data_IF_174881973294
#
_entry.id   IF_174881973294
#
_cell.length_a   1.000
_cell.length_b   1.000
_cell.length_c   1.000
_cell.angle_alpha   90.00
_cell.angle_beta   90.00
_cell.angle_gamma   90.00
#
_symmetry.space_group_name_H-M   'P 1'
#
loop_
_entity.id
_entity.type
_entity.pdbx_description
1 polymer ?
#
# COMPACT_ATOMS: atom_id res chain seq x y z
N UNK A 1 -15.92 -31.79 -54.91
CA UNK A 1 -16.33 -31.79 -54.08
C UNK A 1 -15.76 -32.35 -52.98
N UNK A 2 -15.26 -30.93 -52.11
CA UNK A 2 -15.63 -30.54 -50.84
C UNK A 2 -15.58 -31.55 -49.61
N UNK A 3 -14.24 -30.80 -48.90
CA UNK A 3 -14.31 -30.19 -47.74
C UNK A 3 -14.52 -30.87 -46.26
N UNK A 4 -13.30 -30.91 -45.66
CA UNK A 4 -12.97 -30.02 -44.49
C UNK A 4 -13.80 -30.51 -42.80
N UNK A 5 -12.91 -30.17 -41.99
CA UNK A 5 -12.64 -29.92 -41.05
C UNK A 5 -13.44 -30.63 -39.90
N UNK A 6 -13.15 -31.07 -38.81
CA UNK A 6 -13.26 -31.30 -37.35
C UNK A 6 -14.00 -30.11 -36.55
N UNK A 7 -15.25 -30.21 -36.12
CA UNK A 7 -15.88 -29.57 -34.78
C UNK A 7 -15.29 -28.22 -34.00
N UNK A 8 -15.02 -27.37 -34.56
CA UNK A 8 -15.07 -25.91 -33.56
C UNK A 8 -15.72 -26.27 -32.87
N UNK A 9 -15.75 -26.55 -30.95
CA UNK A 9 -16.35 -26.24 -30.22
C UNK A 9 -15.65 -24.84 -29.75
N UNK A 10 -16.90 -23.77 -29.75
CA UNK A 10 -16.23 -22.48 -29.68
C UNK A 10 -15.84 -22.09 -27.98
N UNK A 11 -14.70 -22.17 -27.77
CA UNK A 11 -13.81 -21.35 -26.60
C UNK A 11 -15.22 -19.89 -26.45
N UNK A 12 -16.31 -20.57 -25.92
CA UNK A 12 -16.60 -18.96 -24.70
C UNK A 12 -15.45 -18.52 -23.95
N UNK A 13 -14.63 -17.95 -23.79
CA UNK A 13 -13.83 -17.10 -23.14
C UNK A 13 -14.98 -16.24 -22.60
N UNK A 14 -15.58 -16.69 -21.26
CA UNK A 14 -15.88 -15.49 -20.71
C UNK A 14 -15.02 -15.25 -19.90
N UNK A 15 -14.65 -13.77 -20.37
CA UNK A 15 -14.19 -12.68 -19.18
C UNK A 15 -14.90 -12.22 -18.60
N UNK A 16 -14.82 -13.31 -16.91
CA UNK A 16 -15.20 -12.56 -15.67
C UNK A 16 -14.21 -12.08 -15.60
N UNK A 17 -14.11 -10.41 -15.45
CA UNK A 17 -13.82 -8.61 -14.99
C UNK A 17 -14.53 -9.28 -13.58
N UNK A 18 -13.75 -9.99 -12.54
CA UNK A 18 -13.61 -10.06 -11.28
C UNK A 18 -13.20 -8.65 -11.22
N UNK A 19 -14.01 -8.52 -11.00
CA UNK A 19 -13.58 -6.54 -9.53
C UNK A 19 -13.84 -6.92 -8.86
N UNK A 20 -12.75 -6.89 -8.03
CA UNK A 20 -12.73 -7.16 -6.56
C UNK A 20 -12.78 -6.10 -6.18
N UNK A 21 -14.11 -5.51 -5.92
CA UNK A 21 -14.73 -4.52 -5.41
C UNK A 21 -14.76 -5.03 -3.90
N UNK A 22 -14.15 -4.51 -3.35
CA UNK A 22 -14.16 -5.28 -1.68
C UNK A 22 -15.56 -4.11 -1.38
N UNK A 23 -16.44 -5.21 -1.35
CA UNK A 23 -17.96 -5.07 -0.92
C UNK A 23 -18.24 -6.77 -0.18
N UNK A 24 -17.31 -7.41 0.49
CA UNK A 24 -17.37 -8.38 1.11
C UNK A 24 -18.65 -7.96 2.58
N UNK A 25 -19.71 -8.86 2.54
CA UNK A 25 -20.99 -8.65 3.40
C UNK A 25 -19.67 -9.67 4.52
N UNK A 26 -19.49 -8.60 5.88
CA UNK A 26 -19.18 -9.55 7.17
C UNK A 26 -19.76 -10.79 7.40
N UNK A 27 -18.92 -12.21 7.20
CA UNK A 27 -19.65 -12.81 7.56
C UNK A 27 -19.12 -12.86 9.12
N UNK A 28 -20.38 -13.62 10.48
CA UNK A 28 -20.16 -13.28 11.86
C UNK A 28 -18.97 -13.95 12.86
N UNK A 29 -18.05 -13.18 13.02
CA UNK A 29 -16.66 -13.34 14.08
C UNK A 29 -16.29 -14.08 14.81
N UNK A 30 -15.58 -15.39 14.73
CA UNK A 30 -15.15 -16.00 16.42
C UNK A 30 -14.69 -14.97 16.86
N UNK A 31 -15.01 -14.94 18.34
CA UNK A 31 -14.25 -14.17 19.29
C UNK A 31 -13.10 -14.37 19.49
N UNK A 32 -12.14 -12.85 19.24
CA UNK A 32 -10.67 -13.90 19.06
C UNK A 32 -10.12 -13.62 20.74
N UNK A 33 -9.73 -14.49 21.69
CA UNK A 33 -9.39 -14.86 22.59
C UNK A 33 -7.85 -13.55 23.00
N UNK A 34 -8.00 -13.16 24.12
CA UNK A 34 -6.69 -11.49 24.49
C UNK A 34 -6.17 -12.70 25.62
N UNK A 35 -4.84 -12.81 25.86
CA UNK A 35 -4.04 -13.73 27.29
C UNK A 35 -3.64 -12.11 27.94
N UNK A 36 -3.93 -12.50 29.00
CA UNK A 36 -3.28 -11.21 29.72
C UNK A 36 -2.17 -11.82 30.95
N UNK A 37 -0.77 -11.76 30.67
CA UNK A 37 0.61 -12.07 31.45
C UNK A 37 0.73 -11.46 32.92
N UNK A 38 0.43 -12.01 33.92
CA UNK A 38 0.86 -11.61 35.48
C UNK A 38 2.31 -11.62 35.95
N UNK A 39 2.94 -11.24 35.19
CA UNK A 39 4.82 -11.34 35.60
C UNK A 39 5.40 -10.64 34.70
N UNK A 40 6.58 -9.87 35.58
CA UNK A 40 7.58 -9.43 34.57
C UNK A 40 8.04 -10.23 33.76
N UNK A 41 7.77 -9.80 32.10
CA UNK A 41 8.41 -10.63 31.30
C UNK A 41 10.14 -10.51 31.30
N UNK A 42 10.94 -11.38 31.22
CA UNK A 42 11.81 -11.18 30.55
C UNK A 42 12.52 -11.12 29.27
N UNK A 43 12.14 -9.81 28.28
CA UNK A 43 11.98 -9.00 27.32
C UNK A 43 13.49 -9.97 26.52
N UNK A 44 13.88 -10.84 26.07
CA UNK A 44 14.96 -10.67 24.94
C UNK A 44 13.95 -11.02 23.79
N UNK A 45 13.18 -9.93 23.68
CA UNK A 45 13.58 -8.61 23.01
C UNK A 45 13.14 -8.40 21.29
N UNK A 46 11.78 -8.51 20.50
CA UNK A 46 11.44 -7.39 19.50
C UNK A 46 10.34 -6.10 19.83
N UNK A 47 9.78 -6.55 21.04
CA UNK A 47 8.69 -5.58 21.71
C UNK A 47 9.27 -4.46 22.49
N UNK A 48 10.23 -4.55 23.40
CA UNK A 48 10.93 -3.49 23.84
C UNK A 48 11.70 -1.96 22.75
N UNK A 49 11.70 -2.45 21.70
CA UNK A 49 12.44 -1.64 20.59
C UNK A 49 11.49 -0.67 19.64
N UNK A 50 9.83 -1.25 19.37
CA UNK A 50 9.00 -1.00 18.78
C UNK A 50 8.09 0.12 19.66
N UNK A 51 8.67 0.02 20.85
CA UNK A 51 7.84 1.11 21.98
C UNK A 51 9.33 1.45 22.54
N UNK A 52 10.26 1.86 22.22
CA UNK A 52 11.36 3.13 22.55
C UNK A 52 11.16 3.80 22.82
N UNK A 53 10.12 4.51 21.97
CA UNK A 53 9.19 5.94 21.52
C UNK A 53 8.44 6.52 22.55
N UNK A 54 7.92 5.15 22.97
CA UNK A 54 6.88 4.86 24.49
C UNK A 54 7.33 6.23 25.45
N UNK A 55 6.17 6.73 26.37
CA UNK A 55 6.36 7.24 27.17
C UNK A 55 6.89 6.28 28.90
N UNK A 56 7.98 6.85 28.91
CA UNK A 56 8.77 5.48 29.82
C UNK A 56 9.51 4.23 29.21
N UNK A 57 9.34 4.36 27.80
CA UNK A 57 10.12 2.89 27.09
C UNK A 57 9.21 1.93 26.79
N UNK A 58 8.37 1.77 27.65
CA UNK A 58 7.68 0.32 27.76
C UNK A 58 6.20 0.25 27.13
N UNK A 59 5.45 -0.83 26.55
CA UNK A 59 4.21 -0.68 26.10
C UNK A 59 3.08 -0.92 27.13
N UNK A 60 2.20 -0.41 27.27
CA UNK A 60 1.06 -0.36 28.59
C UNK A 60 0.03 -1.86 27.48
N UNK A 61 0.93 -2.95 28.69
CA UNK A 61 0.24 -3.96 28.09
C UNK A 61 -0.49 -4.51 29.30
N UNK A 62 -0.64 -3.93 30.38
CA UNK A 62 -1.85 -4.39 31.33
C UNK A 62 -3.12 -4.26 31.05
N UNK A 63 -4.19 -5.36 31.00
CA UNK A 63 -5.66 -5.34 30.64
C UNK A 63 -6.27 -3.36 31.64
N UNK A 64 -5.71 -3.80 32.81
CA UNK A 64 -6.37 -2.51 33.91
C UNK A 64 -6.54 -1.23 33.59
N UNK A 65 -4.81 -1.31 33.21
CA UNK A 65 -4.07 -0.02 32.87
C UNK A 65 -4.85 0.53 31.03
N UNK A 66 -5.21 -0.29 30.36
CA UNK A 66 -5.67 0.14 28.96
C UNK A 66 -6.95 0.33 29.52
N UNK A 67 -8.01 -0.24 30.01
CA UNK A 67 -8.71 0.33 30.83
C UNK A 67 -9.16 2.05 31.44
N UNK A 68 -8.03 1.90 32.19
CA UNK A 68 -7.68 3.38 33.28
C UNK A 68 -7.47 4.26 31.92
N UNK A 69 -6.87 4.10 31.00
CA UNK A 69 -6.33 5.25 30.13
C UNK A 69 -7.33 5.26 28.84
N UNK A 70 -8.73 4.86 29.30
CA UNK A 70 -9.78 4.57 28.27
C UNK A 70 -9.24 4.58 26.72
N UNK A 71 -8.24 3.05 26.52
CA UNK A 71 -7.81 2.49 25.43
C UNK A 71 -8.84 1.27 24.52
N UNK A 72 -10.04 1.01 25.23
CA UNK A 72 -10.63 0.14 25.17
C UNK A 72 -12.02 0.68 24.65
N UNK A 73 -13.23 -0.33 24.15
CA UNK A 73 -14.37 0.14 24.32
C UNK A 73 -14.85 1.36 23.27
N UNK A 74 -14.10 1.71 22.34
CA UNK A 74 -14.57 2.89 21.48
C UNK A 74 -13.37 3.14 20.71
N UNK A 75 -13.46 3.68 19.40
CA UNK A 75 -12.54 3.89 18.10
C UNK A 75 -11.44 5.15 18.90
N UNK A 76 -10.32 4.67 18.22
CA UNK A 76 -9.29 5.12 18.60
C UNK A 76 -8.59 5.07 16.82
N UNK A 77 -8.64 6.95 16.53
CA UNK A 77 -8.03 7.32 15.79
C UNK A 77 -7.44 7.76 15.53
N UNK A 78 -5.91 8.16 14.42
CA UNK A 78 -4.76 9.05 14.33
C UNK A 78 -5.79 10.62 13.99
N UNK A 79 -5.10 11.71 13.90
CA UNK A 79 -5.65 12.75 13.98
C UNK A 79 -5.07 13.40 12.56
N UNK A 80 -5.89 14.11 12.34
CA UNK A 80 -6.03 14.73 11.00
C UNK A 80 -4.76 14.66 10.15
N UNK A 81 -4.03 15.61 10.36
CA UNK A 81 -3.05 15.51 9.84
C UNK A 81 -1.79 14.65 10.09
N UNK A 82 -2.22 13.47 10.52
CA UNK A 82 -1.51 11.88 10.44
C UNK A 82 -2.35 11.08 9.58
N UNK A 83 -3.39 11.46 9.53
CA UNK A 83 -4.28 10.26 8.60
C UNK A 83 -3.54 9.47 7.31
N UNK A 84 -3.12 8.56 7.22
CA UNK A 84 -2.70 7.77 5.94
C UNK A 84 -3.33 8.48 4.89
N UNK A 85 -3.02 8.93 3.47
CA UNK A 85 -3.49 8.89 2.31
C UNK A 85 -3.85 7.36 1.84
N UNK A 86 -5.16 7.48 0.74
CA UNK A 86 -5.21 6.16 0.35
C UNK A 86 -4.37 6.32 -1.70
N UNK A 87 -3.96 5.40 -1.75
CA UNK A 87 -2.78 5.01 -3.07
C UNK A 87 -3.68 4.15 -4.06
N UNK A 88 -3.22 4.19 -5.10
CA UNK A 88 -3.24 2.88 -5.70
C UNK A 88 -1.85 1.79 -5.25
N UNK A 89 -2.24 0.57 -5.34
CA UNK A 89 -0.89 0.03 -5.28
C UNK A 89 0.29 -0.16 -6.19
N UNK A 90 -0.15 0.55 -7.96
CA UNK A 90 0.87 0.90 -8.59
C UNK A 90 0.88 -0.89 -9.25
N UNK A 91 0.06 -1.96 -9.89
CA UNK A 91 0.17 -2.87 -9.77
C UNK A 91 1.16 -2.90 -11.49
N UNK A 92 2.18 -4.17 -10.83
CA UNK A 92 2.81 -4.37 -11.95
C UNK A 92 2.53 -4.82 -13.53
N UNK A 93 1.20 -5.63 -13.70
CA UNK A 93 1.05 -5.38 -14.86
C UNK A 93 0.72 -4.26 -15.65
N UNK A 94 0.30 -3.08 -14.95
CA UNK A 94 0.43 -2.09 -15.24
C UNK A 94 1.20 -0.59 -15.80
N UNK A 95 2.16 -1.62 -15.80
CA UNK A 95 4.02 -1.21 -15.54
C UNK A 95 4.25 -0.73 -14.16
N UNK A 96 3.39 -0.87 -13.04
CA UNK A 96 3.90 -0.49 -11.89
C UNK A 96 4.25 1.34 -12.12
N UNK A 97 5.03 1.78 -11.62
CA UNK A 97 5.42 2.96 -11.70
C UNK A 97 5.60 3.68 -12.87
N UNK A 98 6.41 3.02 -13.67
CA UNK A 98 6.47 3.19 -15.45
C UNK A 98 5.28 3.14 -16.02
N UNK A 99 4.16 2.73 -15.53
CA UNK A 99 2.65 3.17 -16.22
C UNK A 99 2.46 4.43 -16.13
N UNK A 100 1.92 4.35 -17.70
CA UNK A 100 1.10 6.00 -17.56
C UNK A 100 -0.41 5.81 -17.19
N UNK A 101 -0.83 5.67 -15.87
CA UNK A 101 -2.00 5.33 -15.78
C UNK A 101 -3.13 6.26 -15.80
N UNK A 102 -3.06 7.74 -16.59
CA UNK A 102 -4.01 8.52 -17.43
C UNK A 102 -3.95 7.46 -18.92
N UNK A 103 -3.55 6.92 -19.11
CA UNK A 103 -3.65 5.91 -20.26
C UNK A 103 -5.27 5.13 -20.04
N UNK A 104 -6.16 4.91 -21.06
CA UNK A 104 -7.31 4.13 -20.97
C UNK A 104 -7.18 2.37 -20.46
N UNK A 105 -8.20 2.38 -20.16
CA UNK A 105 -7.77 0.57 -19.38
C UNK A 105 -7.15 -0.57 -20.91
N UNK A 106 -7.82 -0.36 -21.49
CA UNK A 106 -7.53 -1.16 -23.23
C UNK A 106 -5.66 -0.62 -23.74
N UNK A 107 -5.43 0.54 -23.80
CA UNK A 107 -4.20 1.10 -24.03
C UNK A 107 -3.10 0.13 -22.78
N UNK A 108 -3.54 0.19 -21.46
CA UNK A 108 -3.11 -0.63 -20.72
C UNK A 108 -2.57 -1.91 -20.25
N UNK A 109 -3.66 -2.29 -21.26
CA UNK A 109 -3.83 -3.86 -21.41
C UNK A 109 -2.85 -3.96 -22.43
N UNK A 110 -2.63 -3.44 -23.49
CA UNK A 110 -2.14 -3.84 -24.49
C UNK A 110 -0.55 -3.65 -24.19
N UNK A 111 -0.36 -2.82 -23.48
CA UNK A 111 1.09 -2.57 -23.03
C UNK A 111 1.96 -3.65 -21.99
N UNK A 112 1.10 -3.85 -20.89
CA UNK A 112 0.87 -5.01 -20.59
C UNK A 112 1.71 -6.56 -21.51
N UNK A 113 1.40 -6.52 -22.82
CA UNK A 113 1.87 -7.28 -23.53
C UNK A 113 2.97 -7.09 -24.33
N UNK A 114 3.01 -5.33 -24.69
CA UNK A 114 4.51 -5.02 -25.44
C UNK A 114 5.27 -4.00 -25.28
N UNK A 115 5.10 -4.32 -23.34
CA UNK A 115 5.98 -3.45 -22.88
C UNK A 115 5.43 -2.16 -22.33
N UNK A 116 6.36 -1.19 -21.43
CA UNK A 116 6.19 0.03 -21.06
C UNK A 116 7.37 0.89 -21.54
N UNK A 117 7.95 0.98 -22.67
CA UNK A 117 8.97 1.66 -23.00
C UNK A 117 8.69 3.28 -22.88
N UNK A 118 9.92 3.71 -22.48
CA UNK A 118 9.94 5.63 -22.53
C UNK A 118 9.84 5.61 -23.76
N UNK A 119 9.76 7.22 -23.97
CA UNK A 119 10.66 7.85 -25.39
C UNK A 119 12.22 7.23 -26.27
N UNK A 120 12.29 7.90 -26.76
CA UNK A 120 13.42 7.87 -27.20
C UNK A 120 14.38 9.14 -26.67
N UNK A 121 15.66 9.40 -26.38
CA UNK A 121 15.79 10.77 -25.65
C UNK A 121 15.78 11.70 -27.28
N UNK A 122 15.99 11.47 -28.40
CA UNK A 122 15.71 12.42 -29.45
C UNK A 122 13.88 12.89 -29.33
N UNK A 123 13.01 11.82 -29.16
CA UNK A 123 11.92 11.87 -29.11
C UNK A 123 11.12 12.78 -27.71
N UNK A 124 11.76 12.82 -27.07
CA UNK A 124 12.14 13.35 -25.57
C UNK A 124 12.22 14.92 -25.45
N UNK A 125 13.62 15.23 -25.86
CA UNK A 125 14.00 16.44 -26.35
C UNK A 125 12.95 17.14 -27.35
N UNK A 126 12.92 16.99 -28.20
CA UNK A 126 11.67 17.59 -29.08
C UNK A 126 10.64 17.47 -28.46
N UNK A 127 10.06 16.93 -27.70
CA UNK A 127 8.70 17.26 -26.95
C UNK A 127 9.01 18.24 -25.78
N UNK A 128 9.59 18.27 -25.24
CA UNK A 128 10.00 19.17 -24.33
C UNK A 128 10.60 20.60 -24.30
N UNK A 129 11.35 20.74 -25.69
CA UNK A 129 11.38 21.63 -26.61
C UNK A 129 10.13 22.66 -27.07
N UNK A 130 9.34 21.44 -27.43
CA UNK A 130 7.86 22.02 -28.10
C UNK A 130 6.76 22.52 -27.10
N UNK A 131 6.68 22.20 -25.62
CA UNK A 131 6.52 22.32 -24.43
C UNK A 131 6.52 23.71 -24.05
N UNK A 132 8.02 24.26 -24.18
CA UNK A 132 8.53 25.77 -23.83
C UNK A 132 8.55 26.67 -25.10
N UNK A 133 7.98 26.04 -26.58
CA UNK A 133 7.43 26.99 -27.49
C UNK A 133 6.41 27.71 -27.20
N UNK A 134 5.66 26.72 -26.16
CA UNK A 134 4.12 26.83 -26.00
C UNK A 134 3.03 26.07 -26.42
N UNK A 135 3.68 24.34 -27.28
CA UNK A 135 2.78 23.57 -27.77
C UNK A 135 1.99 23.13 -26.74
N UNK A 136 0.60 23.31 -26.96
CA UNK A 136 0.08 22.66 -25.62
C UNK A 136 -0.40 21.14 -26.28
N UNK A 137 -0.15 20.78 -27.07
CA UNK A 137 -0.40 19.08 -27.63
C UNK A 137 0.80 18.28 -27.00
N UNK A 138 1.81 19.18 -26.90
CA UNK A 138 3.01 18.62 -26.43
C UNK A 138 3.03 18.62 -24.97
N UNK A 139 2.44 19.78 -24.44
CA UNK A 139 2.15 20.09 -23.11
C UNK A 139 1.15 18.81 -22.36
N UNK A 140 0.42 18.52 -23.10
CA UNK A 140 -1.03 17.66 -22.84
C UNK A 140 -0.15 15.78 -22.55
N UNK A 141 0.83 16.12 -23.83
CA UNK A 141 1.45 14.77 -23.64
C UNK A 141 2.81 14.34 -22.63
N UNK A 142 3.36 15.26 -22.58
CA UNK A 142 4.30 15.49 -21.32
C UNK A 142 3.62 15.46 -20.30
N UNK A 143 2.75 15.56 -20.03
CA UNK A 143 1.73 15.63 -18.64
C UNK A 143 1.50 14.26 -18.52
N UNK A 144 0.95 13.26 -19.61
CA UNK A 144 0.78 11.97 -19.49
C UNK A 144 1.84 11.15 -19.30
N UNK A 145 3.05 11.26 -19.25
CA UNK A 145 4.02 10.34 -19.30
C UNK A 145 3.94 9.75 -17.83
N UNK A 146 4.73 8.78 -18.16
CA UNK A 146 4.37 8.01 -16.26
C UNK A 146 5.77 8.91 -15.38
N UNK A 147 4.36 8.59 -14.05
CA UNK A 147 5.32 8.56 -13.02
C UNK A 147 7.08 9.06 -13.44
N UNK A 148 7.52 7.79 -13.39
CA UNK A 148 9.43 7.63 -13.57
C UNK A 148 9.66 8.37 -14.77
N UNK A 149 9.11 8.38 -15.74
CA UNK A 149 9.46 9.46 -16.98
C UNK A 149 9.71 10.81 -16.52
N UNK A 150 8.68 10.84 -15.99
CA UNK A 150 8.76 12.51 -15.71
C UNK A 150 9.83 12.84 -15.15
N UNK A 151 10.06 12.01 -13.51
CA UNK A 151 11.02 11.45 -12.82
C UNK A 151 12.79 12.10 -13.86
N UNK A 152 12.54 11.05 -14.49
CA UNK A 152 13.78 10.70 -15.22
C UNK A 152 14.24 11.96 -16.30
N UNK A 153 12.87 13.10 -16.75
CA UNK A 153 13.47 14.15 -17.28
C UNK A 153 13.13 14.98 -16.41
N UNK A 154 12.77 15.41 -15.15
CA UNK A 154 13.05 16.16 -14.35
C UNK A 154 14.41 16.34 -13.41
N UNK A 155 15.41 15.20 -13.55
CA UNK A 155 16.98 15.37 -13.24
C UNK A 155 17.90 15.66 -14.36
N UNK A 156 17.49 15.58 -15.87
CA UNK A 156 18.08 15.70 -16.46
C UNK A 156 18.50 14.58 -17.34
N UNK A 157 17.72 13.31 -17.03
CA UNK A 157 17.97 11.82 -17.91
C UNK A 157 17.04 11.92 -18.36
N UNK A 158 17.78 11.83 -19.79
CA UNK A 158 17.00 11.46 -21.32
C UNK A 158 17.46 10.14 -21.66
N UNK A 159 18.14 9.40 -21.05
CA UNK A 159 18.38 8.03 -21.46
C UNK A 159 17.03 7.21 -20.64
N UNK A 160 16.63 7.72 -19.72
CA UNK A 160 15.30 7.00 -18.85
C UNK A 160 15.59 6.09 -18.02
N UNK A 161 16.86 6.15 -17.45
CA UNK A 161 17.64 4.76 -16.81
C UNK A 161 16.33 4.55 -15.32
N UNK A 162 15.71 5.28 -14.92
CA UNK A 162 14.94 5.08 -13.81
C UNK A 162 13.67 3.99 -14.57
N UNK A 163 13.06 4.66 -15.70
CA UNK A 163 12.03 4.13 -16.26
C UNK A 163 12.01 2.48 -17.21
N UNK A 164 13.50 2.46 -17.61
CA UNK A 164 14.10 1.45 -18.12
C UNK A 164 13.88 0.88 -17.06
N UNK A 165 15.16 0.66 -15.90
CA UNK A 165 15.09 -0.27 -15.02
C UNK A 165 13.57 -0.96 -14.16
N UNK A 166 12.66 0.13 -13.65
CA UNK A 166 11.52 -0.43 -12.90
C UNK A 166 10.62 -0.88 -14.33
N UNK A 167 10.33 -0.33 -15.18
CA UNK A 167 10.22 -1.32 -16.44
C UNK A 167 10.56 -3.15 -16.74
N UNK A 168 11.58 -3.37 -16.78
CA UNK A 168 12.47 -4.08 -16.87
C UNK A 168 12.41 -4.91 -15.58
N UNK A 169 12.07 -5.07 -14.40
CA UNK A 169 12.09 -5.32 -13.38
C UNK A 169 10.36 -5.61 -12.62
N UNK A 170 9.73 -4.69 -12.78
CA UNK A 170 8.27 -4.79 -12.19
C UNK A 170 7.23 -3.92 -13.25
N UNK A 171 7.80 -4.14 -15.04
CA UNK A 171 6.68 -3.72 -15.53
C UNK A 171 6.59 -5.18 -16.96
N UNK A 172 6.28 -5.40 -17.95
CA UNK A 172 5.96 -6.59 -19.09
C UNK A 172 7.21 -6.02 -20.25
N UNK A 173 8.26 -5.39 -20.01
CA UNK A 173 8.78 -5.31 -20.87
C UNK A 173 9.98 -6.69 -20.79
N UNK A 174 9.65 -7.49 -20.60
CA UNK A 174 10.42 -8.84 -20.68
C UNK A 174 9.13 -10.10 -20.90
N UNK A 175 8.79 -11.05 -21.82
CA UNK A 175 8.27 -11.96 -22.10
C UNK A 175 8.10 -13.21 -20.94
N UNK A 176 8.80 -12.84 -20.10
CA UNK A 176 9.28 -14.12 -18.55
C UNK A 176 7.92 -13.30 -17.45
N UNK A 177 7.80 -12.27 -17.73
CA UNK A 177 7.28 -11.73 -16.65
C UNK A 177 5.90 -11.22 -16.62
N UNK A 178 5.61 -11.95 -18.34
CA UNK A 178 3.98 -11.60 -18.32
C UNK A 178 3.10 -12.80 -17.59
N UNK A 179 3.81 -13.89 -17.50
CA UNK A 179 3.11 -14.78 -16.62
C UNK A 179 3.35 -15.35 -15.45
N UNK A 180 4.51 -14.57 -14.98
CA UNK A 180 5.13 -15.25 -14.03
C UNK A 180 4.85 -13.96 -12.78
N UNK A 181 4.09 -13.28 -13.22
CA UNK A 181 3.98 -12.00 -12.17
C UNK A 181 2.55 -12.05 -11.98
N UNK A 182 2.40 -12.18 -10.57
CA UNK A 182 0.99 -12.27 -9.91
C UNK A 182 -0.01 -10.58 -10.00
N UNK A 183 -1.09 -10.89 -10.32
CA UNK A 183 -2.35 -9.44 -10.37
C UNK A 183 -1.92 -8.94 -9.11
N UNK A 184 -1.53 -9.47 -7.90
CA UNK A 184 -1.70 -8.61 -6.89
C UNK A 184 -0.08 -7.77 -6.44
N UNK A 185 1.01 -8.54 -7.14
CA UNK A 185 2.31 -7.77 -7.03
C UNK A 185 2.26 -6.18 -7.77
N UNK A 186 2.59 -5.59 -6.69
CA UNK A 186 2.59 -3.75 -6.79
C UNK A 186 3.87 -3.17 -5.91
N UNK A 187 3.88 -1.91 -5.21
CA UNK A 187 3.85 -0.92 -4.36
C UNK A 187 3.10 -0.96 -3.50
N UNK A 188 2.49 -1.67 -2.86
CA UNK A 188 1.57 -1.55 -1.55
C UNK A 188 1.72 -1.17 -0.27
N UNK A 189 3.78 -1.82 -0.34
CA UNK A 189 4.30 -1.66 1.15
C UNK A 189 4.72 -0.16 0.68
N UNK A 190 5.28 0.17 -0.34
CA UNK A 190 6.10 1.36 -0.40
C UNK A 190 4.90 2.78 0.09
N UNK A 191 3.75 2.22 -0.68
CA UNK A 191 2.38 3.20 -0.78
C UNK A 191 2.22 3.12 1.02
N UNK A 192 1.77 2.43 1.43
CA UNK A 192 1.85 2.83 2.96
C UNK A 192 2.22 3.01 3.43
N UNK A 193 4.05 2.87 3.43
CA UNK A 193 5.27 3.29 3.67
C UNK A 193 4.70 4.97 3.81
N UNK A 194 4.72 5.29 2.50
CA UNK A 194 4.76 6.93 2.20
C UNK A 194 3.68 8.05 2.78
N UNK A 195 2.40 7.26 2.91
CA UNK A 195 1.22 7.49 3.66
C UNK A 195 1.06 7.67 5.10
N UNK A 196 2.20 6.84 5.50
CA UNK A 196 2.01 7.54 7.03
C UNK A 196 3.40 8.11 7.46
N UNK A 197 4.01 8.62 6.02
CA UNK A 197 5.29 9.89 6.67
C UNK A 197 5.21 10.77 5.57
N UNK A 198 4.43 11.22 5.07
CA UNK A 198 3.94 12.26 4.11
C UNK A 198 2.69 12.38 4.17
N UNK A 199 2.08 14.13 3.84
CA UNK A 199 0.98 14.50 3.72
C UNK A 199 0.69 14.53 2.21
N UNK A 200 -0.93 13.96 2.29
CA UNK A 200 -1.20 13.66 0.67
C UNK A 200 -0.69 14.68 -0.18
N UNK A 201 -0.35 14.15 -1.31
CA UNK A 201 -0.47 14.92 -2.65
C UNK A 201 -1.45 15.17 -2.92
N UNK A 202 -1.98 16.52 -2.80
CA UNK A 202 -3.40 17.08 -3.46
C UNK A 202 -3.32 17.94 -4.42
N UNK A 203 -2.03 18.67 -4.58
CA UNK A 203 -1.96 19.33 -5.82
C UNK A 203 -0.54 19.28 -6.97
N UNK A 204 -1.15 19.66 -8.19
CA UNK A 204 0.42 19.43 -9.12
C UNK A 204 1.14 20.68 -8.53
N UNK A 205 2.55 20.15 -8.79
CA UNK A 205 3.94 20.24 -8.75
C UNK A 205 4.83 19.96 -10.19
N UNK A 206 5.03 21.92 -10.53
CA UNK A 206 6.07 22.62 -11.61
C UNK A 206 7.70 21.80 -10.81
N UNK A 207 8.30 20.78 -11.61
CA UNK A 207 9.65 20.91 -11.16
C UNK A 207 10.58 20.92 -12.36
N UNK A 208 11.25 22.22 -11.89
CA UNK A 208 12.31 22.95 -13.14
C UNK A 208 13.44 21.70 -13.10
N UNK A 209 14.05 21.16 -14.30
CA UNK A 209 14.94 20.57 -15.05
C UNK A 209 16.05 21.42 -14.55
N UNK A 210 16.91 20.17 -14.39
CA UNK A 210 18.37 20.25 -14.76
C UNK A 210 18.83 21.46 -15.61
N UNK A 211 18.60 21.22 -16.73
CA UNK A 211 18.57 21.85 -18.33
C UNK A 211 17.50 23.43 -18.06
N UNK A 212 16.89 23.57 -17.40
CA UNK A 212 15.75 24.61 -17.02
C UNK A 212 14.38 24.36 -17.93
N UNK A 213 13.64 23.20 -18.00
CA UNK A 213 12.45 22.77 -18.65
C UNK A 213 11.70 22.43 -17.11
N UNK A 214 10.28 23.30 -17.34
CA UNK A 214 9.26 22.60 -16.48
C UNK A 214 8.77 21.51 -16.64
N UNK A 215 8.66 20.28 -15.72
CA UNK A 215 8.16 19.33 -15.98
C UNK A 215 7.01 18.95 -14.98
N UNK A 216 5.64 18.94 -15.05
CA UNK A 216 4.62 19.17 -14.60
C UNK A 216 4.47 17.76 -13.99
N UNK A 217 3.77 17.03 -12.59
CA UNK A 217 3.77 15.83 -12.07
C UNK A 217 2.16 16.21 -11.47
N UNK A 218 1.04 15.18 -12.00
CA UNK A 218 0.11 15.35 -10.94
C UNK A 218 0.27 15.13 -9.64
N UNK A 219 -0.85 14.82 -8.52
CA UNK A 219 -0.47 14.30 -7.81
C UNK A 219 -0.49 12.94 -7.48
N UNK A 220 -1.05 12.02 -8.24
CA UNK A 220 -0.93 10.22 -8.38
C UNK A 220 0.72 9.85 -9.05
N UNK A 221 0.96 10.84 -9.58
CA UNK A 221 2.70 10.72 -9.92
C UNK A 221 3.50 10.80 -8.76
N UNK A 222 3.17 12.01 -7.89
CA UNK A 222 3.99 12.19 -6.73
C UNK A 222 3.95 11.01 -5.83
N UNK A 223 2.51 10.22 -5.25
CA UNK A 223 2.55 9.23 -5.26
C UNK A 223 3.36 8.01 -5.31
N UNK A 224 2.92 7.65 -6.79
CA UNK A 224 3.87 6.66 -7.33
C UNK A 224 5.57 6.78 -7.02
N UNK A 225 5.71 7.96 -6.85
CA UNK A 225 7.12 7.84 -6.77
C UNK A 225 7.62 7.94 -5.60
N UNK A 226 6.66 8.33 -4.24
CA UNK A 226 6.71 8.21 -2.74
C UNK A 226 6.92 6.88 -2.97
N UNK A 227 6.21 6.15 -3.41
CA UNK A 227 5.41 4.90 -3.13
C UNK A 227 7.10 4.26 -3.74
N UNK A 228 7.74 4.21 -4.58
CA UNK A 228 9.04 3.49 -5.27
C UNK A 228 9.91 3.96 -4.00
N UNK A 229 10.21 5.22 -4.15
CA UNK A 229 11.44 5.68 -2.81
C UNK A 229 11.68 4.37 -1.71
N UNK A 230 10.29 4.39 -1.12
CA UNK A 230 9.58 3.79 0.42
C UNK A 230 9.56 1.87 -0.09
N UNK A 231 9.61 1.45 -1.52
CA UNK A 231 9.60 0.56 -1.54
C UNK A 231 11.16 -0.82 -1.34
N UNK A 232 12.01 -0.25 -1.98
CA UNK A 232 13.69 -0.76 -2.02
C UNK A 232 14.12 -0.20 -1.06
N UNK A 233 14.16 0.93 -0.10
CA UNK A 233 14.82 1.06 0.91
C UNK A 233 15.19 -0.05 1.97
N UNK A 234 16.01 -0.46 2.34
CA UNK A 234 16.41 -1.12 3.43
C UNK A 234 16.70 0.06 4.70
N UNK A 235 15.08 0.89 4.98
CA UNK A 235 14.78 1.10 6.42
C UNK A 235 14.48 -0.22 6.99
N UNK A 236 15.43 0.28 8.15
CA UNK A 236 15.17 -0.20 9.67
C UNK A 236 13.37 -0.36 10.09
N UNK A 237 13.12 -1.51 10.26
CA UNK A 237 11.85 -1.74 10.33
C UNK A 237 12.01 -2.70 11.56
N UNK A 238 10.57 -2.68 12.05
CA UNK A 238 10.66 -3.50 13.44
C UNK A 238 9.28 -4.64 12.74
N UNK A 239 9.08 -5.55 13.07
CA UNK A 239 8.05 -6.24 12.24
C UNK A 239 7.59 -7.22 13.60
N UNK A 240 6.44 -7.36 13.61
CA UNK A 240 5.91 -8.37 14.75
C UNK A 240 5.28 -9.46 13.84
N UNK A 241 5.70 -10.85 13.98
CA UNK A 241 5.04 -11.62 13.36
C UNK A 241 5.94 -11.82 11.89
N UNK A 242 5.71 -12.97 11.25
CA UNK A 242 6.61 -12.68 9.78
C UNK A 242 5.49 -13.84 8.89
N UNK A 243 5.90 -14.08 8.15
CA UNK A 243 5.22 -14.93 6.69
C UNK A 243 5.59 -16.04 7.22
N UNK A 244 4.85 -17.10 7.26
CA UNK A 244 5.12 -18.75 7.04
C UNK A 244 4.93 -18.65 5.75
N UNK A 245 6.25 -19.52 5.43
CA UNK A 245 6.94 -20.03 3.80
C UNK A 245 6.28 -21.33 3.77
N UNK A 246 5.96 -22.25 4.71
CA UNK A 246 5.62 -23.36 4.48
C UNK A 246 4.78 -23.49 5.63
N UNK A 247 3.22 -24.20 5.11
CA UNK A 247 1.95 -23.99 5.93
C UNK A 247 2.11 -25.56 6.66
N UNK A 248 2.99 -25.70 7.86
CA UNK A 248 2.82 -27.11 8.47
C UNK A 248 2.62 -26.53 9.90
N UNK A 249 1.81 -27.73 10.74
CA UNK A 249 1.31 -27.35 11.86
C UNK A 249 2.10 -26.97 12.75
N UNK A 250 3.11 -27.72 12.97
CA UNK A 250 4.72 -27.77 13.52
C UNK A 250 5.68 -27.19 13.71
N UNK A 251 5.88 -26.08 12.74
CA UNK A 251 6.48 -25.29 12.76
C UNK A 251 6.11 -23.75 13.46
N UNK A 252 6.91 -23.99 15.01
CA UNK A 252 7.11 -22.69 15.96
C UNK A 252 6.85 -20.81 15.09
N UNK A 253 8.03 -20.88 13.76
CA UNK A 253 7.90 -19.63 12.95
C UNK A 253 6.94 -19.54 12.32
N UNK A 254 5.72 -20.15 12.23
CA UNK A 254 4.67 -20.00 11.96
C UNK A 254 3.15 -20.04 12.48
N UNK A 255 4.05 -19.48 13.66
CA UNK A 255 2.43 -18.73 15.12
C UNK A 255 2.11 -17.36 14.13
N UNK A 256 0.70 -17.85 13.87
CA UNK A 256 0.38 -16.37 13.98
C UNK A 256 0.94 -15.30 14.82
N UNK A 257 0.30 -13.90 14.40
CA UNK A 257 0.77 -12.74 15.30
C UNK A 257 -0.08 -13.06 17.19
N UNK A 258 0.24 -13.33 17.61
CA UNK A 258 -0.51 -13.53 19.04
C UNK A 258 -1.15 -12.13 19.37
N UNK A 259 -2.62 -12.04 19.48
CA UNK A 259 -4.04 -11.15 19.75
C UNK A 259 -3.62 -10.35 20.51
N UNK A 260 -2.86 -10.64 21.85
CA UNK A 260 -2.11 -9.86 22.59
C UNK A 260 -1.14 -8.59 22.43
N UNK A 261 -0.61 -9.47 21.70
CA UNK A 261 0.63 -8.75 20.74
C UNK A 261 -0.09 -7.18 20.13
N UNK A 262 -0.97 -7.89 19.12
CA UNK A 262 -1.49 -7.03 18.32
C UNK A 262 -2.68 -5.91 18.94
N UNK A 263 -3.29 -6.38 19.88
CA UNK A 263 -3.82 -5.60 21.13
C UNK A 263 -3.32 -4.18 21.92
N UNK A 264 -1.60 -4.57 22.28
CA UNK A 264 -1.08 -4.01 22.77
C UNK A 264 -0.27 -2.73 21.42
N UNK A 265 -0.20 -3.36 20.37
CA UNK A 265 0.74 -2.64 19.17
C UNK A 265 -0.54 -1.73 18.80
N UNK A 266 -1.43 -1.62 18.79
CA UNK A 266 -2.96 -1.25 18.38
C UNK A 266 -3.37 0.15 19.10
N UNK A 267 -3.23 -0.40 20.22
CA UNK A 267 -4.01 0.29 21.72
C UNK A 267 -2.69 1.86 22.41
N UNK A 268 -1.38 1.16 22.14
CA UNK A 268 0.07 2.05 22.42
C UNK A 268 0.24 2.71 20.91
N UNK A 269 0.16 2.38 20.09
CA UNK A 269 0.21 3.31 18.50
C UNK A 269 -0.65 3.79 18.15
N UNK A 270 -1.85 3.69 17.73
CA UNK A 270 -3.27 4.45 17.58
C UNK A 270 -3.45 5.23 18.84
N UNK A 271 -4.03 4.70 19.71
CA UNK A 271 -4.60 5.24 20.94
C UNK A 271 -3.61 6.23 21.75
N UNK A 272 -2.21 6.07 22.35
CA UNK A 272 -1.41 6.55 22.82
C UNK A 272 -0.21 7.75 22.16
N UNK A 273 0.14 7.30 21.21
CA UNK A 273 1.35 7.85 20.52
C UNK A 273 0.94 8.51 19.38
N UNK A 274 -0.36 8.25 18.73
CA UNK A 274 -0.73 8.72 17.83
C UNK A 274 -0.11 9.13 16.08
N UNK A 275 0.37 7.44 16.40
CA UNK A 275 1.23 7.02 15.03
C UNK A 275 0.79 5.45 14.35
N UNK A 276 0.39 5.81 13.15
CA UNK A 276 0.19 4.26 12.63
C UNK A 276 1.57 3.72 12.16
N UNK A 277 0.98 2.69 11.24
CA UNK A 277 2.10 1.63 11.63
C UNK A 277 1.04 0.42 10.14
N UNK A 278 2.38 -0.26 9.36
CA UNK A 278 1.90 -0.83 8.21
C UNK A 278 1.19 -2.16 8.69
N UNK A 279 0.25 -3.11 8.05
CA UNK A 279 -0.16 -4.50 8.59
C UNK A 279 -0.59 -5.00 6.88
N UNK A 280 -0.06 -6.39 7.46
CA UNK A 280 -0.65 -7.23 5.96
C UNK A 280 -1.93 -7.56 6.53
N UNK A 281 -2.95 -7.70 5.64
CA UNK A 281 -4.56 -7.74 6.13
C UNK A 281 -4.66 -9.05 5.33
N UNK A 282 -4.02 -9.82 4.73
CA UNK A 282 -4.24 -11.19 4.19
C UNK A 282 -3.47 -11.93 4.13
N UNK A 283 -4.30 -13.41 5.21
CA UNK A 283 -3.61 -14.32 5.58
C UNK A 283 -2.93 -15.01 4.69
N UNK A 284 -3.38 -14.95 3.22
CA UNK A 284 -3.11 -15.78 2.11
C UNK A 284 -1.87 -16.06 1.18
N UNK A 285 -1.99 -15.96 0.38
CA UNK A 285 -0.55 -15.68 -0.76
C UNK A 285 -0.46 -14.53 -1.17
N UNK A 286 -1.29 -13.34 -1.42
CA UNK A 286 -1.01 -12.37 -1.40
C UNK A 286 -0.39 -11.50 -0.39
N UNK A 287 0.23 -10.92 -0.28
CA UNK A 287 1.12 -9.71 0.59
C UNK A 287 -0.28 -8.33 0.42
N UNK A 288 -0.75 -7.93 1.23
CA UNK A 288 -1.66 -6.66 0.94
C UNK A 288 -1.20 -5.58 2.09
N UNK A 289 -0.33 -5.01 1.98
CA UNK A 289 -0.17 -3.95 2.60
C UNK A 289 -1.14 -2.98 3.28
N UNK A 290 -1.26 -2.19 4.18
CA UNK A 290 -2.31 -0.89 4.21
C UNK A 290 -1.79 -0.26 5.71
N UNK A 291 -2.06 1.13 5.70
CA UNK A 291 -1.39 2.03 6.88
C UNK A 291 -2.73 2.03 7.60
N UNK A 292 -2.19 1.47 8.89
CA UNK A 292 -3.51 1.59 10.03
C UNK A 292 -3.84 2.99 10.05
N UNK A 293 -5.35 3.98 9.84
CA UNK A 293 -5.64 4.96 10.63
C UNK A 293 -6.20 4.81 11.90
N UNK A 294 -7.24 4.08 12.18
CA UNK A 294 -7.85 3.79 13.54
C UNK A 294 -8.29 2.25 13.78
N UNK A 295 -8.73 2.00 14.99
CA UNK A 295 -8.91 0.77 15.52
C UNK A 295 -10.17 1.24 16.76
N UNK A 296 -10.80 -0.36 17.05
CA UNK A 296 -11.55 -0.28 17.95
C UNK A 296 -10.90 -1.81 18.30
N UNK A 297 -11.16 -1.59 19.88
CA UNK A 297 -10.90 -2.84 20.68
C UNK A 297 -12.36 -3.16 22.17
N UNK A 298 -13.19 -3.86 21.73
CA UNK A 298 -14.07 -3.81 22.27
C UNK A 298 -14.18 -5.19 23.02
N UNK A 299 -14.10 -5.11 24.51
CA UNK A 299 -14.31 -6.19 25.20
C UNK A 299 -15.86 -6.74 25.59
N UNK A 300 -16.06 -7.95 24.94
CA UNK A 300 -16.95 -9.14 24.68
C UNK A 300 -17.62 -9.50 26.00
N UNK A 301 -16.13 -9.96 26.68
CA UNK A 301 -16.32 -10.65 28.02
C UNK A 301 -15.28 -10.08 28.80
N UNK A 302 -15.37 -9.82 30.58
CA UNK A 302 -14.71 -9.20 30.98
C UNK A 302 -14.02 -10.16 31.59
N UNK A 303 -12.51 -9.89 31.85
CA UNK A 303 -11.27 -10.90 32.63
C UNK A 303 -11.99 -11.85 33.28
N UNK A 304 -11.69 -13.59 33.06
CA UNK A 304 -12.07 -14.78 33.38
C UNK A 304 -11.07 -15.85 33.77
N UNK A 305 -11.11 -16.48 34.51
CA UNK A 305 -9.58 -17.65 34.69
C UNK A 305 -9.91 -18.67 33.65
N UNK A 306 -8.86 -19.03 33.21
CA UNK A 306 -8.62 -20.76 32.21
C UNK A 306 -7.71 -21.33 32.72
N UNK A 307 -8.28 -22.70 32.72
CA UNK A 307 -6.81 -23.55 32.95
C UNK A 307 -5.87 -23.25 31.55
N UNK A 308 -4.98 -22.58 32.06
CA UNK A 308 -3.66 -22.39 31.24
C UNK A 308 -2.63 -22.72 31.65
N UNK A 309 -1.67 -22.75 31.15
CA UNK A 309 0.12 -23.02 31.99
C UNK A 309 0.47 -21.65 32.20
N UNK A 310 0.67 -21.73 32.95
CA UNK A 310 1.73 -20.86 34.45
C UNK A 310 3.06 -19.89 32.67
N UNK A 311 2.60 -18.55 33.11
CA UNK A 311 2.18 -17.44 33.95
C UNK A 311 0.56 -16.88 33.32
N UNK A 312 -0.16 -17.47 32.90
CA UNK A 312 -1.70 -16.97 32.50
C UNK A 312 -2.79 -17.04 33.47
N UNK A 313 -2.50 -15.36 33.40
CA UNK A 313 -3.76 -15.26 35.20
C UNK A 313 -4.93 -15.34 34.61
N UNK A 314 -5.29 -14.75 33.36
CA UNK A 314 -6.96 -14.38 32.89
C UNK A 314 -6.79 -14.41 31.88
N UNK A 315 -7.85 -14.31 30.77
CA UNK A 315 -8.17 -14.33 29.45
C UNK A 315 -9.33 -13.09 29.32
N UNK A 316 -9.21 -12.31 28.17
CA UNK A 316 -10.46 -11.73 28.34
C UNK A 316 -10.88 -11.99 26.88
N UNK A 317 -12.02 -11.89 25.88
CA UNK A 317 -12.11 -12.04 25.41
C UNK A 317 -12.58 -10.38 24.35
N UNK A 318 -12.10 -10.42 23.05
CA UNK A 318 -12.33 -9.24 22.31
C UNK A 318 -12.78 -9.09 20.72
N UNK A 319 -13.06 -8.20 21.05
CA UNK A 319 -13.65 -8.19 19.15
C UNK A 319 -12.85 -6.96 18.88
N UNK A 320 -11.88 -6.79 17.69
CA UNK A 320 -10.81 -6.50 17.26
C UNK A 320 -11.08 -5.56 15.81
N UNK A 321 -11.16 -4.19 15.71
CA UNK A 321 -11.50 -3.22 14.19
C UNK A 321 -10.60 -2.96 13.84
N UNK A 322 -9.93 -2.69 12.58
CA UNK A 322 -8.98 -2.12 12.18
C UNK A 322 -9.54 -1.59 11.23
N UNK A 323 -9.39 -0.18 10.90
CA UNK A 323 -8.96 0.70 9.17
C UNK A 323 -7.99 1.12 9.05
N UNK A 324 -7.47 0.75 7.48
CA UNK A 324 -6.56 1.10 6.91
C UNK A 324 -6.46 2.16 5.79
N UNK A 325 -5.89 3.29 5.67
CA UNK A 325 -5.69 3.71 4.16
C UNK A 325 -5.29 2.59 3.18
N UNK A 326 -6.42 2.56 2.58
CA UNK A 326 -6.33 1.59 1.03
C UNK A 326 -5.16 1.87 -0.16
N UNK A 327 -4.60 1.31 -0.43
CA UNK A 327 -3.94 0.90 -1.69
C UNK A 327 -4.41 -0.03 -2.68
N UNK A 328 -6.01 0.25 -2.51
CA UNK A 328 -6.73 -0.37 -3.66
C UNK A 328 -7.24 0.83 -4.25
N UNK A 329 -7.00 2.09 -4.38
CA UNK A 329 -7.94 3.17 -5.39
C UNK A 329 -7.97 3.03 -6.33
N UNK A 330 -9.05 3.34 -7.22
CA UNK A 330 -9.35 3.54 -9.06
C UNK A 330 -8.10 4.16 -8.95
N UNK A 331 -7.71 4.50 -9.74
CA UNK A 331 -7.36 5.81 -10.77
C UNK A 331 -7.90 7.07 -11.07
N UNK A 332 -9.50 6.99 -11.01
CA UNK A 332 -10.59 7.72 -11.49
C UNK A 332 -11.15 8.91 -10.31
N UNK A 333 -10.41 7.87 -8.65
CA UNK A 333 -10.71 8.63 -7.74
C UNK A 333 -9.47 9.84 -7.45
N UNK A 334 -8.46 8.93 -7.92
CA UNK A 334 -6.98 10.17 -7.81
C UNK A 334 -7.20 11.52 -8.49
N UNK A 335 -7.73 11.29 -10.03
CA UNK A 335 -7.65 11.93 -10.80
C UNK A 335 -9.26 13.00 -10.84
N UNK A 336 -9.15 13.20 -9.48
CA UNK A 336 -10.61 14.39 -9.06
C UNK A 336 -10.58 15.63 -8.84
N UNK A 337 -10.13 16.37 -10.06
CA UNK A 337 -10.47 17.77 -9.34
C UNK A 337 -10.98 18.44 -7.98
N UNK A 338 -10.42 19.19 -7.67
CA UNK A 338 -11.40 20.25 -6.56
C UNK A 338 -11.58 21.85 -7.06
N UNK A 339 -12.55 21.47 -7.65
CA UNK A 339 -13.13 22.97 -7.67
C UNK A 339 -12.76 24.07 -6.61
N UNK A 340 -13.48 23.77 -5.83
CA UNK A 340 -13.39 24.61 -4.64
C UNK A 340 -12.08 25.09 -4.63
N UNK A 341 -11.03 24.86 -4.09
CA UNK A 341 -9.66 25.02 -3.94
C UNK A 341 -8.45 25.45 -5.66
N UNK A 342 -9.35 25.79 -5.98
CA UNK A 342 -8.84 26.33 -7.45
C UNK A 342 -8.18 24.93 -8.39
N UNK A 343 -7.38 25.81 -9.69
CA UNK A 343 -6.93 25.26 -10.39
C UNK A 343 -5.82 24.27 -10.13
N UNK A 344 -5.57 22.93 -10.75
CA UNK A 344 -3.90 22.10 -10.35
C UNK A 344 -4.47 21.59 -9.18
N UNK A 345 -5.42 21.58 -7.89
CA UNK A 345 -5.84 20.78 -7.08
C UNK A 345 -6.90 19.80 -7.20
N UNK A 346 -6.70 18.52 -6.47
CA UNK A 346 -7.37 17.58 -6.72
C UNK A 346 -7.61 17.17 -5.10
N UNK A 347 -9.27 16.54 -5.18
CA UNK A 347 -9.80 15.89 -4.13
C UNK A 347 -8.75 14.99 -3.08
N UNK A 348 -8.68 15.02 -2.46
CA UNK A 348 -7.98 13.99 -1.49
C UNK A 348 -8.90 12.66 -1.15
N UNK A 349 -8.20 11.81 -1.48
CA UNK A 349 -9.23 10.32 -2.03
C UNK A 349 -9.60 9.30 -0.53
#
# INVERSE_FOLDING_TARGET
MAARNPSLKAFLLALVVLGAGCGQKSEPYDPLKFMVWGGQSDYNNPLSILFHDLPGGRPIDSFDRLVALKLLDHRLTLPDERLPWPSEFFPTWFGGVSGRWQDPKVLLLLRSLTGFDPPSPADAHALVDAVDRGDQAAAARLYRLAPTEKYDLAVGDYDFHVSRAESLIRGHNRPEMLLATPFWMGYCNGAALAALRFREPVREVDVVSSDGHAIRFHPNDVKALLALSHTQAEFAHWQIGRRCDRYTTSTPECNDVNPATLVIALTNRIGLRKSGFVIDTNPLAPVINMAVRSTFVSVLRPPYRVLAPDPIKYVVDVAIGIEGASTLISSSAADRPDPSRGEGYFRPV
#
